data_IF_033352256485
#
_entry.id   IF_033352256485
#
_cell.length_a   1.000
_cell.length_b   1.000
_cell.length_c   1.000
_cell.angle_alpha   90.00
_cell.angle_beta   90.00
_cell.angle_gamma   90.00
#
_symmetry.space_group_name_H-M   'P 1'
#
loop_
_entity.id
_entity.type
_entity.pdbx_description
1 polymer ?
#
# COMPACT_ATOMS: atom_id res chain seq x y z
N UNK A 1 -9.36 -26.36 2.48
CA UNK A 1 -8.81 -27.02 1.21
C UNK A 1 -7.33 -26.89 1.27
N UNK A 2 -6.30 -27.73 1.84
CA UNK A 2 -5.39 -27.90 1.69
C UNK A 2 -4.26 -27.02 0.17
N UNK A 3 -3.48 -26.51 0.42
CA UNK A 3 -2.82 -25.64 -0.17
C UNK A 3 -2.28 -26.87 -1.72
N UNK A 4 -2.21 -27.28 -2.70
CA UNK A 4 -2.17 -28.00 -3.95
C UNK A 4 -0.59 -27.41 -3.67
N UNK A 5 0.55 -28.07 -4.51
CA UNK A 5 1.61 -28.10 -4.85
C UNK A 5 1.91 -27.05 -5.73
N UNK A 6 1.22 -26.55 -6.91
CA UNK A 6 0.44 -25.38 -7.47
C UNK A 6 -0.25 -24.34 -7.29
N UNK A 7 -0.35 -24.37 -5.76
CA UNK A 7 -0.56 -22.91 -5.43
C UNK A 7 0.97 -22.57 -4.60
N UNK A 8 1.61 -23.17 -4.29
CA UNK A 8 3.00 -22.98 -3.45
C UNK A 8 3.46 -22.49 -4.63
N UNK A 9 3.87 -23.22 -5.99
CA UNK A 9 4.87 -22.88 -7.13
C UNK A 9 4.28 -21.26 -7.71
N UNK A 10 3.33 -21.30 -7.75
CA UNK A 10 2.18 -19.66 -8.29
C UNK A 10 2.55 -18.42 -7.03
N UNK A 11 3.12 -18.83 -5.55
CA UNK A 11 3.37 -17.98 -4.53
C UNK A 11 4.55 -17.91 -4.57
N UNK A 12 5.47 -19.09 -5.00
CA UNK A 12 6.85 -18.76 -5.24
C UNK A 12 7.06 -18.15 -6.53
N UNK A 13 6.30 -18.15 -7.81
CA UNK A 13 6.71 -17.64 -8.69
C UNK A 13 6.45 -16.10 -8.61
N UNK A 14 5.56 -15.79 -7.67
CA UNK A 14 5.28 -14.33 -7.28
C UNK A 14 6.49 -13.63 -6.91
N UNK A 15 7.02 -14.30 -5.81
CA UNK A 15 7.93 -13.91 -4.31
C UNK A 15 9.28 -13.54 -5.86
N UNK A 16 9.82 -14.48 -6.58
CA UNK A 16 10.53 -14.55 -7.53
C UNK A 16 10.65 -13.30 -8.58
N UNK A 17 8.88 -13.03 -9.60
CA UNK A 17 8.92 -12.17 -9.88
C UNK A 17 8.80 -10.11 -9.13
N UNK A 18 8.75 -10.35 -8.27
CA UNK A 18 8.66 -9.31 -7.43
C UNK A 18 10.55 -8.79 -7.22
N UNK A 19 11.30 -10.04 -7.08
CA UNK A 19 12.69 -10.02 -6.56
C UNK A 19 13.50 -9.81 -7.69
N UNK A 20 12.95 -9.77 -8.84
CA UNK A 20 13.14 -9.47 -10.39
C UNK A 20 12.90 -8.56 -10.81
N UNK A 21 11.54 -8.15 -10.31
CA UNK A 21 11.25 -6.64 -10.83
C UNK A 21 11.76 -5.57 -9.62
N UNK A 22 12.21 -5.60 -8.67
CA UNK A 22 13.11 -4.90 -7.64
C UNK A 22 14.30 -4.84 -8.05
N UNK A 23 15.09 -5.67 -8.54
CA UNK A 23 16.48 -6.04 -9.38
C UNK A 23 16.54 -5.30 -10.30
N UNK A 24 15.93 -5.00 -11.49
CA UNK A 24 15.64 -4.76 -12.50
C UNK A 24 15.29 -2.64 -12.07
N UNK A 25 14.55 -2.70 -11.58
CA UNK A 25 13.68 -0.97 -11.14
C UNK A 25 15.39 -0.76 -10.48
N UNK A 26 16.24 -1.33 -9.81
CA UNK A 26 17.13 -0.73 -8.81
C UNK A 26 18.41 0.38 -10.03
N UNK A 27 18.50 -0.07 -10.98
CA UNK A 27 19.03 0.68 -12.19
C UNK A 27 19.51 2.08 -11.96
N UNK A 28 18.28 2.67 -11.73
CA UNK A 28 17.80 4.22 -11.43
C UNK A 28 17.50 5.05 -10.31
N UNK A 29 18.33 6.08 -9.99
CA UNK A 29 18.05 6.34 -9.21
C UNK A 29 18.73 6.47 -7.19
N UNK A 30 19.96 6.16 -7.49
CA UNK A 30 20.27 5.53 -6.47
C UNK A 30 21.57 6.65 -5.87
N UNK A 31 21.84 7.80 -6.58
CA UNK A 31 23.30 8.27 -6.10
C UNK A 31 22.77 9.66 -5.10
N UNK A 32 21.60 10.02 -4.88
CA UNK A 32 21.59 10.86 -3.73
C UNK A 32 20.59 10.08 -3.10
N UNK A 33 20.12 10.97 -1.70
CA UNK A 33 19.04 10.80 -0.52
C UNK A 33 18.14 11.39 -1.94
N UNK A 34 17.82 12.31 -2.18
CA UNK A 34 16.38 12.99 -2.73
C UNK A 34 16.65 11.56 -3.79
N UNK A 35 17.38 10.86 -4.38
CA UNK A 35 16.71 10.36 -5.30
C UNK A 35 16.27 8.80 -5.01
N UNK A 36 16.59 8.51 -3.65
CA UNK A 36 16.01 7.38 -3.16
C UNK A 36 14.57 7.85 -2.27
N UNK A 37 14.63 8.71 -1.58
CA UNK A 37 13.70 8.95 -0.84
C UNK A 37 12.03 9.79 -1.85
N UNK A 38 12.73 10.58 -2.40
CA UNK A 38 11.66 11.39 -3.57
C UNK A 38 11.82 11.13 -5.12
N UNK A 39 12.44 9.93 -5.47
CA UNK A 39 12.50 9.23 -6.88
C UNK A 39 13.22 10.45 -7.83
N UNK A 40 13.86 11.36 -7.61
CA UNK A 40 14.25 12.66 -8.21
C UNK A 40 13.40 13.40 -8.47
N UNK A 41 12.16 13.58 -8.33
CA UNK A 41 10.90 14.34 -8.65
C UNK A 41 10.93 14.37 -10.02
N UNK A 42 11.00 13.16 -10.49
CA UNK A 42 11.18 13.14 -12.11
C UNK A 42 10.36 11.69 -12.53
N UNK A 43 9.06 11.43 -11.55
CA UNK A 43 8.54 10.11 -11.70
C UNK A 43 7.26 10.50 -12.86
N UNK A 44 6.96 9.49 -14.07
CA UNK A 44 5.65 9.97 -14.58
C UNK A 44 4.37 9.87 -13.27
N UNK A 45 3.46 10.87 -14.01
CA UNK A 45 2.45 11.22 -12.80
C UNK A 45 1.52 9.75 -12.85
N UNK A 46 1.34 9.22 -13.74
CA UNK A 46 0.37 7.75 -13.60
C UNK A 46 1.01 7.25 -12.64
N UNK A 47 2.39 6.48 -12.89
CA UNK A 47 2.71 5.81 -11.77
C UNK A 47 2.78 5.93 -10.43
N UNK A 48 3.06 7.67 -10.42
CA UNK A 48 3.27 8.07 -8.93
C UNK A 48 1.64 7.80 -8.69
N UNK A 49 0.43 7.83 -9.19
CA UNK A 49 -0.80 7.65 -8.93
C UNK A 49 -1.44 6.26 -8.77
N UNK A 50 -0.60 5.55 -9.53
CA UNK A 50 -1.15 3.98 -9.70
C UNK A 50 -0.18 3.81 -7.86
N UNK A 51 1.20 3.72 -7.70
CA UNK A 51 1.17 3.57 -6.53
C UNK A 51 0.40 4.00 -4.99
N UNK A 52 0.35 5.49 -5.11
CA UNK A 52 -0.62 5.79 -4.43
C UNK A 52 -1.91 5.30 -3.69
N UNK A 53 -2.57 4.83 -5.06
CA UNK A 53 -3.67 4.18 -5.04
C UNK A 53 -3.37 2.41 -4.47
N UNK A 54 -2.79 1.73 -4.73
CA UNK A 54 -1.35 0.64 -4.58
C UNK A 54 -1.42 0.19 -3.01
N UNK A 55 -0.92 1.69 -2.26
CA UNK A 55 -0.14 1.91 -1.40
C UNK A 55 -1.64 1.93 -0.18
N UNK A 56 -3.17 2.58 -1.04
CA UNK A 56 -4.02 2.26 0.10
C UNK A 56 -5.15 0.91 0.00
N UNK A 57 -4.65 0.43 -0.96
CA UNK A 57 -5.22 -1.29 -1.35
C UNK A 57 -4.59 -2.17 -0.57
N UNK A 58 -4.35 -2.16 0.48
CA UNK A 58 -3.97 -3.38 1.21
C UNK A 58 -4.00 -4.72 2.04
N UNK A 59 -4.04 -5.22 2.19
CA UNK A 59 -4.18 -6.57 2.36
C UNK A 59 -5.71 -6.91 3.45
N UNK A 60 -5.52 -6.00 4.15
CA UNK A 60 -6.82 -5.59 5.26
C UNK A 60 -8.04 -4.85 4.63
N UNK A 61 -7.87 -3.65 3.18
CA UNK A 61 -8.75 -3.04 2.55
C UNK A 61 -10.06 -3.85 2.13
N UNK A 62 -9.49 -5.09 1.27
CA UNK A 62 -10.66 -5.97 0.53
C UNK A 62 -11.46 -6.78 2.06
N UNK A 63 -10.74 -7.35 2.74
CA UNK A 63 -11.55 -7.81 3.92
C UNK A 63 -12.50 -6.71 4.82
N UNK A 64 -12.29 -5.27 4.83
CA UNK A 64 -12.97 -4.28 6.12
C UNK A 64 -13.73 -4.18 5.04
N UNK A 65 -14.06 -3.78 3.59
CA UNK A 65 -14.48 -3.58 2.75
C UNK A 65 -16.38 -4.63 2.49
N UNK A 66 -15.51 -5.81 2.32
CA UNK A 66 -16.47 -7.14 2.31
C UNK A 66 -17.29 -7.49 3.59
N UNK A 67 -16.54 -6.67 4.37
CA UNK A 67 -17.24 -6.83 5.96
C UNK A 67 -18.37 -5.72 6.43
N UNK A 68 -17.70 -5.03 5.63
CA UNK A 68 -18.70 -3.61 5.59
C UNK A 68 -19.87 -3.60 4.63
N UNK A 69 -20.04 -4.49 3.78
CA UNK A 69 -21.25 -4.52 2.73
C UNK A 69 -21.29 -5.92 3.34
N UNK A 70 -20.80 -6.66 3.80
CA UNK A 70 -22.00 -7.90 4.03
C UNK A 70 -22.76 -7.36 5.42
N UNK A 71 -22.58 -6.55 6.43
CA UNK A 71 -23.36 -5.76 7.53
C UNK A 71 -24.45 -5.07 7.12
N UNK A 72 -24.23 -4.50 6.08
CA UNK A 72 -25.11 -3.16 5.99
C UNK A 72 -25.47 -2.75 4.50
N UNK A 73 -24.99 -3.95 3.67
CA UNK A 73 -24.93 -3.68 2.13
C UNK A 73 -24.17 -2.94 1.32
N UNK A 74 -24.81 -2.68 0.36
CA UNK A 74 -23.55 -2.36 -1.04
C UNK A 74 -23.59 -0.47 -0.50
N UNK A 75 -24.31 0.42 0.51
CA UNK A 75 -24.94 1.45 0.98
C UNK A 75 -23.93 1.72 2.10
N UNK A 76 -22.87 0.87 2.72
CA UNK A 76 -21.51 0.73 3.31
C UNK A 76 -20.53 1.11 3.07
N UNK A 77 -20.54 0.82 1.31
CA UNK A 77 -19.61 1.57 0.70
C UNK A 77 -19.48 3.15 0.65
N UNK A 78 -20.72 3.74 1.13
CA UNK A 78 -20.22 5.42 1.15
C UNK A 78 -19.11 5.40 2.00
N UNK A 79 -19.32 4.73 3.26
CA UNK A 79 -17.65 4.95 3.97
C UNK A 79 -16.67 5.66 3.48
N UNK A 80 -16.45 4.65 2.59
CA UNK A 80 -14.87 4.89 1.97
C UNK A 80 -14.99 5.69 0.70
N UNK A 81 -15.99 5.74 -0.10
CA UNK A 81 -16.49 6.66 -1.11
C UNK A 81 -16.26 8.36 -1.19
N UNK A 82 -16.87 8.51 0.32
CA UNK A 82 -17.02 10.02 1.12
C UNK A 82 -15.50 10.47 0.69
N UNK A 83 -14.09 9.56 0.87
CA UNK A 83 -13.12 9.99 1.19
C UNK A 83 -12.29 10.52 -0.31
N UNK A 84 -12.81 10.09 -1.69
CA UNK A 84 -12.67 10.35 -2.69
C UNK A 84 -12.89 11.72 -2.89
N UNK A 85 -14.06 11.96 -2.28
CA UNK A 85 -14.40 13.96 -2.32
C UNK A 85 -13.23 14.56 -1.68
N UNK A 86 -13.26 14.24 -0.84
CA UNK A 86 -12.27 14.95 0.03
C UNK A 86 -10.64 15.05 -0.30
N UNK A 87 -9.83 14.21 -0.89
CA UNK A 87 -9.22 13.56 -1.97
C UNK A 87 -8.89 14.78 -2.91
N UNK A 88 -10.12 14.54 -4.08
CA UNK A 88 -10.39 15.46 -5.19
C UNK A 88 -10.16 16.80 -4.86
N UNK A 89 -10.86 17.31 -3.85
CA UNK A 89 -11.15 18.74 -3.49
C UNK A 89 -9.55 19.11 -2.70
N UNK A 90 -8.64 18.44 -2.39
CA UNK A 90 -7.30 18.52 -1.51
C UNK A 90 -6.05 18.60 -2.64
N UNK A 91 -6.32 17.72 -3.85
CA UNK A 91 -5.80 18.14 -5.34
C UNK A 91 -5.87 19.80 -5.59
N UNK A 92 -7.22 19.89 -5.84
CA UNK A 92 -7.73 21.24 -6.73
C UNK A 92 -6.73 22.12 -6.05
N UNK A 93 -6.93 22.35 -4.23
CA UNK A 93 -6.66 23.62 -3.52
C UNK A 93 -5.45 22.94 -3.06
N UNK A 94 -4.78 21.76 -2.94
CA UNK A 94 -3.77 22.33 -2.33
C UNK A 94 -2.35 21.98 -2.92
N UNK A 95 -2.48 21.14 -4.31
CA UNK A 95 -1.38 20.28 -4.76
C UNK A 95 -0.38 21.63 -5.60
N UNK A 96 -1.03 22.66 -5.55
CA UNK A 96 0.05 23.99 -6.43
C UNK A 96 0.49 24.28 -4.57
N UNK A 97 0.08 24.31 -3.96
CA UNK A 97 0.92 24.90 -2.69
C UNK A 97 1.42 24.28 -2.23
N UNK A 98 1.22 22.65 -2.25
CA UNK A 98 2.39 21.77 -1.67
C UNK A 98 3.96 21.94 -2.63
N UNK A 99 3.68 21.83 -3.93
CA UNK A 99 4.77 21.80 -5.21
C UNK A 99 5.59 22.93 -4.53
N UNK A 100 4.72 24.02 -4.35
CA UNK A 100 5.59 25.42 -4.35
C UNK A 100 6.78 25.40 -3.10
N UNK A 101 6.10 24.48 -1.90
CA UNK A 101 6.38 24.44 -0.33
C UNK A 101 7.92 23.68 -1.01
N UNK A 102 8.05 23.02 -1.77
CA UNK A 102 9.23 22.16 -1.97
C UNK A 102 9.89 21.50 -1.00
N UNK A 103 9.19 21.17 0.10
CA UNK A 103 9.38 20.58 1.53
C UNK A 103 9.64 19.10 1.11
N UNK A 104 10.32 18.38 1.62
CA UNK A 104 10.60 16.87 1.73
C UNK A 104 9.78 16.24 2.47
N UNK A 105 9.68 16.46 3.68
CA UNK A 105 8.71 16.02 4.12
C UNK A 105 6.86 16.60 4.89
N UNK A 106 5.92 16.01 4.77
CA UNK A 106 4.99 16.86 5.50
C UNK A 106 4.94 17.92 6.80
N UNK A 107 5.79 17.04 7.48
CA UNK A 107 6.15 18.34 8.62
C UNK A 107 6.56 18.76 8.69
N UNK A 108 7.72 19.08 7.56
CA UNK A 108 8.46 20.05 7.60
C UNK A 108 7.94 21.19 6.96
N UNK A 109 6.86 21.22 6.49
CA UNK A 109 5.84 22.44 6.30
C UNK A 109 5.26 23.13 7.68
N UNK A 110 5.05 22.39 8.71
CA UNK A 110 4.79 23.44 9.93
C UNK A 110 5.94 24.10 10.50
N UNK A 111 7.10 23.53 10.19
CA UNK A 111 8.22 24.72 10.30
C UNK A 111 8.38 26.29 9.89
N UNK A 112 7.93 25.75 8.11
CA UNK A 112 7.76 26.70 7.44
C UNK A 112 6.75 28.36 7.54
N UNK A 113 5.95 27.44 7.68
CA UNK A 113 4.12 28.40 7.90
C UNK A 113 4.27 29.03 9.54
N UNK A 114 4.95 28.34 10.49
CA UNK A 114 4.68 28.80 11.87
C UNK A 114 5.85 29.61 12.44
N UNK A 115 7.20 29.15 11.81
CA UNK A 115 8.58 29.21 12.57
C UNK A 115 9.10 29.45 14.00
N UNK A 116 9.97 29.15 14.34
CA UNK A 116 10.77 29.38 15.90
C UNK A 116 10.21 28.32 16.44
N UNK A 117 10.96 28.11 17.65
CA UNK A 117 11.17 27.35 18.38
C UNK A 117 9.76 26.23 18.92
N UNK A 118 8.90 26.66 19.23
CA UNK A 118 7.38 25.98 19.37
C UNK A 118 6.97 25.52 17.79
N UNK A 119 7.21 25.74 16.49
CA UNK A 119 7.26 25.14 15.50
C UNK A 119 8.11 23.97 15.00
N UNK A 120 9.41 23.89 15.50
CA UNK A 120 10.35 23.12 15.55
C UNK A 120 10.60 21.93 16.38
N UNK A 121 9.59 22.55 18.02
CA UNK A 121 9.17 21.66 18.98
C UNK A 121 7.60 20.55 18.18
N UNK A 122 6.65 21.45 17.59
CA UNK A 122 5.54 20.43 17.49
C UNK A 122 6.29 19.49 15.57
N UNK A 123 7.06 19.99 14.62
CA UNK A 123 7.74 19.09 13.67
C UNK A 123 8.31 17.58 14.27
N UNK A 124 9.12 18.36 15.49
CA UNK A 124 9.76 16.51 16.19
C UNK A 124 9.16 16.15 16.51
N UNK A 125 8.03 16.97 17.71
CA UNK A 125 7.05 15.88 17.87
C UNK A 125 6.35 14.84 16.86
N UNK A 126 5.71 15.69 16.20
CA UNK A 126 4.47 15.23 14.97
C UNK A 126 5.76 13.79 13.99
N UNK A 127 6.77 13.98 14.07
CA UNK A 127 7.53 13.53 12.76
C UNK A 127 8.00 12.25 14.19
N UNK A 128 8.10 12.27 15.40
CA UNK A 128 8.41 11.11 16.19
C UNK A 128 7.29 10.24 16.20
N UNK A 129 5.81 10.97 16.21
CA UNK A 129 4.53 10.31 16.23
C UNK A 129 4.11 9.60 15.53
N UNK A 130 3.76 10.06 14.01
CA UNK A 130 4.24 9.13 12.93
C UNK A 130 4.80 8.19 12.25
N UNK A 131 6.14 8.47 12.90
CA UNK A 131 7.55 7.65 12.09
C UNK A 131 7.24 6.19 13.13
N UNK A 132 6.50 6.45 14.10
CA UNK A 132 6.60 5.33 15.33
C UNK A 132 5.73 4.94 16.27
N UNK A 133 4.70 5.79 16.63
CA UNK A 133 3.23 4.63 17.20
C UNK A 133 2.23 4.78 16.37
N UNK A 134 2.11 5.22 15.28
CA UNK A 134 0.99 5.89 14.02
C UNK A 134 1.59 4.11 12.60
N UNK A 135 2.76 4.30 12.55
CA UNK A 135 3.08 3.67 11.68
C UNK A 135 3.26 1.98 12.44
N UNK A 136 3.92 1.80 13.49
CA UNK A 136 3.23 0.48 14.49
C UNK A 136 1.83 0.12 14.44
N UNK A 137 1.08 0.67 14.53
CA UNK A 137 -0.28 0.71 15.17
C UNK A 137 -0.59 0.06 13.17
N UNK A 138 -0.19 1.03 12.31
CA UNK A 138 -1.01 0.86 11.14
C UNK A 138 -0.23 -0.95 10.66
N UNK A 139 1.06 -0.95 10.42
CA UNK A 139 1.92 -2.32 10.50
C UNK A 139 1.33 -3.01 11.17
N UNK A 140 1.00 -3.52 12.32
CA UNK A 140 -0.17 -4.11 12.96
C UNK A 140 -0.99 -4.61 12.50
N UNK A 141 -1.70 -3.53 12.38
CA UNK A 141 -3.40 -3.70 11.10
C UNK A 141 -3.42 -4.86 10.13
N UNK A 142 -2.39 -4.04 9.44
CA UNK A 142 -2.45 -4.95 8.18
C UNK A 142 -1.82 -6.63 8.57
N UNK A 143 -1.02 -6.27 9.42
CA UNK A 143 -0.03 -7.84 9.47
C UNK A 143 -1.44 -8.66 9.94
N UNK A 144 -1.89 -8.10 10.33
CA UNK A 144 -3.18 -9.19 11.36
C UNK A 144 -4.09 -9.85 9.98
N UNK A 145 -4.68 -8.48 9.70
CA UNK A 145 -5.34 -9.24 7.81
C UNK A 145 -4.46 -9.90 7.38
N UNK A 146 -3.13 -9.41 6.79
CA UNK A 146 -2.79 -10.53 5.97
C UNK A 146 -2.50 -12.31 6.64
N UNK A 147 -1.91 -11.74 7.97
CA UNK A 147 -1.97 -13.38 8.69
C UNK A 147 -3.04 -14.34 8.94
N UNK A 148 -4.31 -13.58 8.90
CA UNK A 148 -5.79 -14.26 8.92
C UNK A 148 -5.94 -14.99 7.41
N UNK A 149 -5.52 -14.08 6.36
CA UNK A 149 -5.80 -14.84 5.18
C UNK A 149 -4.77 -15.91 5.17
N UNK A 150 -3.39 -15.70 5.47
CA UNK A 150 -2.31 -16.69 5.35
C UNK A 150 -2.37 -18.06 5.96
N UNK A 151 -3.08 -17.65 6.88
CA UNK A 151 -3.26 -18.89 8.24
C UNK A 151 -4.18 -19.79 7.79
N UNK A 152 -5.73 -19.25 7.10
CA UNK A 152 -6.90 -20.25 6.98
C UNK A 152 -6.44 -20.70 5.54
N UNK A 153 -5.48 -19.99 4.60
CA UNK A 153 -5.56 -20.61 2.78
C UNK A 153 -4.56 -21.84 3.12
N UNK A 154 -3.39 -21.51 3.89
CA UNK A 154 -2.15 -22.38 3.87
C UNK A 154 -2.10 -23.66 5.40
N UNK A 155 -3.08 -22.99 6.15
CA UNK A 155 -2.50 -23.48 7.30
C UNK A 155 -0.84 -23.63 8.20
N UNK A 156 -0.33 -22.97 7.58
CA UNK A 156 0.81 -22.16 8.22
C UNK A 156 1.21 -21.76 9.53
N UNK A 157 2.17 -21.72 10.65
CA UNK A 157 1.82 -20.99 11.66
C UNK A 157 2.19 -19.72 11.35
N UNK A 158 1.56 -18.72 12.12
CA UNK A 158 1.36 -17.24 11.89
C UNK A 158 2.52 -16.73 12.03
N UNK A 159 3.25 -16.91 13.04
CA UNK A 159 4.97 -16.34 13.20
C UNK A 159 5.86 -16.67 11.78
N UNK A 160 5.77 -17.94 11.74
CA UNK A 160 6.77 -18.07 10.80
C UNK A 160 5.87 -17.51 9.14
N UNK A 161 5.16 -17.51 9.45
CA UNK A 161 4.52 -16.42 7.76
C UNK A 161 4.59 -15.31 7.57
N UNK A 162 4.72 -14.22 8.94
CA UNK A 162 5.20 -13.13 9.04
C UNK A 162 6.51 -12.85 8.73
N UNK A 163 6.93 -13.45 9.65
CA UNK A 163 8.71 -13.27 9.69
C UNK A 163 9.75 -14.03 8.28
N UNK A 164 9.25 -14.79 7.63
CA UNK A 164 9.29 -14.84 5.94
C UNK A 164 9.00 -13.55 5.24
N UNK A 165 7.20 -13.24 4.79
CA UNK A 165 7.27 -12.26 4.57
C UNK A 165 7.64 -10.86 4.56
N UNK A 166 8.47 -10.34 5.86
CA UNK A 166 8.87 -9.21 6.27
C UNK A 166 10.27 -9.09 5.78
N UNK A 167 10.59 -10.51 5.68
CA UNK A 167 12.34 -10.58 5.91
C UNK A 167 12.16 -10.37 4.33
N UNK A 168 11.41 -11.12 3.51
CA UNK A 168 11.33 -11.00 1.87
C UNK A 168 11.02 -9.54 1.58
N UNK A 169 10.01 -8.90 2.33
CA UNK A 169 10.46 -7.28 1.77
C UNK A 169 11.03 -6.11 2.35
N UNK A 170 12.02 -6.13 3.59
CA UNK A 170 12.99 -5.80 3.95
C UNK A 170 13.83 -6.08 2.59
N UNK A 171 14.42 -7.23 2.55
CA UNK A 171 15.26 -7.37 1.16
C UNK A 171 15.08 -6.41 -0.08
N UNK A 172 13.87 -6.94 -0.45
CA UNK A 172 13.78 -5.94 -1.87
C UNK A 172 13.73 -4.30 -1.61
N UNK A 173 13.19 -4.15 -0.46
CA UNK A 173 12.74 -2.34 -0.08
C UNK A 173 14.36 -1.85 -0.07
N UNK A 174 15.49 -2.98 0.79
CA UNK A 174 16.86 -2.37 0.74
C UNK A 174 17.40 -2.37 -0.63
N UNK A 175 16.86 -3.15 -1.12
CA UNK A 175 17.58 -2.86 -2.54
C UNK A 175 16.89 -2.34 -3.65
N UNK A 176 15.83 -1.68 -3.66
CA UNK A 176 15.19 -1.14 -4.61
C UNK A 176 15.16 0.88 -4.47
N UNK A 177 15.11 1.21 -3.01
CA UNK A 177 14.25 2.47 -2.88
C UNK A 177 13.45 2.93 -3.67
N UNK A 178 13.30 4.20 -3.53
CA UNK A 178 11.61 4.97 -3.83
C UNK A 178 11.12 3.72 -5.17
N UNK A 179 11.96 4.68 -6.50
CA UNK A 179 11.84 3.91 -7.65
C UNK A 179 11.42 2.80 -7.56
N UNK A 180 11.82 2.38 -7.19
CA UNK A 180 11.85 0.37 -7.00
C UNK A 180 10.38 -0.12 -6.13
N UNK A 181 9.91 0.49 -5.09
CA UNK A 181 9.04 0.76 -4.41
C UNK A 181 7.85 0.67 -5.04
N UNK A 182 7.80 1.98 -6.23
CA UNK A 182 6.73 2.61 -7.36
C UNK A 182 6.07 1.28 -8.08
N UNK A 183 7.67 1.14 -8.67
CA UNK A 183 7.31 -0.12 -10.12
C UNK A 183 7.07 -1.28 -9.62
N UNK A 184 7.21 -1.84 -8.01
CA UNK A 184 6.92 -3.07 -7.76
C UNK A 184 5.18 -2.69 -6.99
N UNK A 185 4.88 -1.59 -6.70
CA UNK A 185 3.39 -1.05 -6.59
C UNK A 185 2.54 -1.64 -7.65
N UNK A 186 3.06 -0.89 -9.05
CA UNK A 186 2.30 -1.32 -10.11
C UNK A 186 1.77 -2.42 -10.50
N UNK A 187 2.73 -3.03 -10.33
CA UNK A 187 3.60 -5.09 -10.59
C UNK A 187 2.00 -5.54 -9.15
N UNK A 188 2.15 -5.26 -8.60
CA UNK A 188 1.47 -5.61 -7.29
C UNK A 188 0.01 -5.78 -7.67
N UNK A 189 -0.41 -3.86 -8.02
CA UNK A 189 -2.20 -3.34 -8.10
C UNK A 189 -2.52 -3.71 -9.33
N UNK A 190 -1.45 -4.21 -10.65
CA UNK A 190 -2.04 -5.30 -11.16
C UNK A 190 -2.39 -6.44 -11.14
N UNK A 191 -2.11 -7.17 -10.17
CA UNK A 191 -2.23 -8.49 -9.67
C UNK A 191 -3.35 -8.78 -9.39
N UNK A 192 -3.16 -7.63 -8.05
CA UNK A 192 -4.40 -7.47 -6.84
C UNK A 192 -6.17 -6.91 -7.74
N UNK A 193 -5.52 -6.38 -9.15
CA UNK A 193 -6.75 -6.24 -9.82
C UNK A 193 -7.40 -7.21 -10.48
N UNK A 194 -6.64 -7.97 -11.17
CA UNK A 194 -6.93 -9.28 -11.89
C UNK A 194 -7.40 -10.23 -10.94
N UNK A 195 -6.58 -10.14 -9.70
CA UNK A 195 -7.13 -11.53 -8.80
C UNK A 195 -8.63 -11.15 -8.03
N UNK A 196 -9.05 -9.77 -8.04
CA UNK A 196 -10.10 -9.25 -7.36
C UNK A 196 -11.20 -9.19 -8.15
N UNK A 197 -11.23 -9.23 -9.73
CA UNK A 197 -12.09 -9.04 -10.26
C UNK A 197 -11.63 -10.29 -10.93
N UNK A 198 -11.54 -11.23 -11.09
CA UNK A 198 -11.51 -12.85 -10.74
C UNK A 198 -12.52 -13.55 -9.79
N UNK A 199 -11.87 -13.29 -8.56
CA UNK A 199 -12.45 -13.49 -7.45
C UNK A 199 -14.21 -13.28 -7.15
N UNK A 200 -14.61 -12.15 -7.90
CA UNK A 200 -15.98 -11.15 -8.01
C UNK A 200 -16.50 -12.40 -8.81
N UNK A 201 -15.89 -12.36 -10.41
CA UNK A 201 -16.72 -13.71 -10.97
C UNK A 201 -17.12 -14.75 -10.80
N UNK A 202 -15.95 -15.23 -9.81
CA UNK A 202 -16.17 -16.96 -9.58
C UNK A 202 -17.17 -16.89 -8.47
N UNK A 203 -17.13 -15.60 -7.33
CA UNK A 203 -18.26 -15.86 -6.31
C UNK A 203 -19.65 -15.60 -6.77
N UNK A 204 -20.03 -14.35 -7.84
CA UNK A 204 -21.35 -14.29 -8.41
C UNK A 204 -21.63 -15.62 -9.31
N UNK A 205 -20.84 -16.71 -9.93
CA UNK A 205 -21.15 -17.72 -10.68
C UNK A 205 -21.33 -18.88 -9.43
N UNK A 206 -20.41 -18.99 -8.73
CA UNK A 206 -20.91 -19.91 -7.36
C UNK A 206 -22.49 -19.43 -6.57
N UNK A 207 -23.29 -18.18 -6.62
CA UNK A 207 -24.36 -18.13 -6.56
C UNK A 207 -25.07 -18.34 -7.08
N UNK A 208 -25.50 -18.71 -8.43
CA UNK A 208 -25.95 -18.87 -9.58
C UNK A 208 -26.28 -17.72 -9.96
N UNK A 209 -25.33 -16.77 -10.15
CA UNK A 209 -25.55 -15.12 -11.25
C UNK A 209 -26.19 -14.55 -10.88
N UNK A 210 -25.87 -13.39 -11.38
CA UNK A 210 -26.09 -11.71 -11.19
C UNK A 210 -27.49 -11.91 -10.95
N UNK A 211 -28.30 -12.60 -11.46
CA UNK A 211 -29.83 -12.69 -11.49
C UNK A 211 -30.32 -13.24 -9.73
N UNK A 212 -29.40 -14.05 -9.06
CA UNK A 212 -29.53 -14.40 -7.73
C UNK A 212 -29.05 -13.64 -6.51
N UNK A 213 -28.67 -12.31 -7.00
CA UNK A 213 -28.15 -11.15 -6.17
C UNK A 213 -28.98 -10.36 -5.47
#
# INVERSE_FOLDING_TARGET
>A
MPFETLDYLVVAGYVVLMIVVAWIAKTRGQETLDDFFAGGKNLPWWLVGVSMVATTFAADTPLAITGLVAKQGIAGNWFWWNWMISGVVTVFIYAKLWKRADVLTDVEFIELRYGGKPASFLRGFRALYFAFPFNCIIMGWVTVGMAKILTVVTGADQWIAILVLYGLIAIYIAISGLWGVIVTDFVQFILAMIGTIALAYFAVDHVGGLAEL
#
